data_IF_039541986256
#
_entry.id   IF_039541986256
#
_cell.length_a   1.000
_cell.length_b   1.000
_cell.length_c   1.000
_cell.angle_alpha   90.00
_cell.angle_beta   90.00
_cell.angle_gamma   90.00
#
_symmetry.space_group_name_H-M   'P 1'
#
loop_
_entity.id
_entity.type
_entity.pdbx_description
1 polymer ?
#
# COMPACT_ATOMS: atom_id res chain seq x y z
N UNK A 1 -27.03 -26.52 39.37
CA UNK A 1 -27.06 -25.24 38.43
C UNK A 1 -27.80 -25.10 37.54
N UNK A 2 -29.11 -24.13 37.91
CA UNK A 2 -30.27 -23.87 37.42
C UNK A 2 -30.45 -23.65 35.92
N UNK A 3 -31.10 -24.35 35.30
CA UNK A 3 -31.60 -24.16 33.39
C UNK A 3 -31.75 -22.37 33.22
N UNK A 4 -32.43 -21.75 34.16
CA UNK A 4 -32.23 -20.17 33.98
C UNK A 4 -31.24 -19.75 33.58
N UNK A 5 -30.04 -19.98 34.28
CA UNK A 5 -28.71 -19.23 34.05
C UNK A 5 -28.03 -19.58 32.75
N UNK A 6 -28.46 -20.89 32.43
CA UNK A 6 -27.39 -20.90 30.80
C UNK A 6 -28.64 -20.37 30.01
N UNK A 7 -29.91 -20.32 29.83
CA UNK A 7 -30.56 -19.50 28.99
C UNK A 7 -30.71 -17.94 28.68
N UNK A 8 -30.69 -17.08 29.76
CA UNK A 8 -29.81 -16.19 30.45
C UNK A 8 -28.46 -15.83 29.43
N UNK A 9 -27.50 -16.75 30.02
CA UNK A 9 -26.03 -16.22 29.45
C UNK A 9 -26.00 -16.79 28.06
N UNK A 10 -26.83 -17.53 27.13
CA UNK A 10 -26.78 -17.73 25.82
C UNK A 10 -27.65 -16.55 25.25
N UNK A 11 -28.35 -15.67 25.77
CA UNK A 11 -28.95 -14.62 25.33
C UNK A 11 -28.11 -13.31 25.61
N UNK A 12 -27.34 -13.27 26.64
CA UNK A 12 -25.90 -12.37 26.90
C UNK A 12 -24.83 -12.42 25.48
N UNK A 13 -24.85 -13.70 25.28
CA UNK A 13 -23.92 -14.26 24.21
C UNK A 13 -24.24 -13.49 23.22
N UNK A 14 -25.57 -14.03 22.66
CA UNK A 14 -26.17 -13.78 20.98
C UNK A 14 -25.96 -12.12 20.97
N UNK A 15 -26.51 -11.34 22.05
CA UNK A 15 -26.50 -10.06 22.08
C UNK A 15 -24.55 -9.51 21.68
N UNK A 16 -24.21 -10.10 22.60
CA UNK A 16 -22.59 -9.73 22.23
C UNK A 16 -22.26 -9.97 20.95
N UNK A 17 -22.35 -11.31 20.37
CA UNK A 17 -22.58 -10.99 19.07
C UNK A 17 -22.68 -10.30 17.64
N UNK A 18 -24.21 -10.27 18.11
CA UNK A 18 -24.57 -9.06 17.33
C UNK A 18 -24.42 -7.69 17.35
N UNK A 19 -24.07 -7.27 18.83
CA UNK A 19 -23.08 -6.10 18.76
C UNK A 19 -21.80 -6.03 17.79
N UNK A 20 -21.04 -7.13 18.36
CA UNK A 20 -19.71 -7.19 17.30
C UNK A 20 -19.75 -7.35 15.89
N UNK A 21 -21.21 -7.45 15.52
CA UNK A 21 -21.34 -7.87 13.85
C UNK A 21 -21.57 -6.23 13.22
N UNK A 22 -22.66 -5.77 13.75
CA UNK A 22 -23.06 -4.99 13.97
C UNK A 22 -21.73 -3.61 13.72
N UNK A 23 -21.31 -3.33 14.91
CA UNK A 23 -20.14 -2.84 15.15
C UNK A 23 -19.01 -3.26 13.67
N UNK A 24 -18.70 -4.12 13.34
CA UNK A 24 -17.59 -4.83 12.47
C UNK A 24 -17.85 -4.09 10.86
N UNK A 25 -19.54 -4.43 10.48
CA UNK A 25 -19.83 -4.03 9.19
C UNK A 25 -19.84 -2.09 9.32
N UNK A 26 -19.96 -1.27 10.26
CA UNK A 26 -19.99 0.18 10.61
C UNK A 26 -18.50 0.18 10.23
N UNK A 27 -17.59 -0.37 10.26
CA UNK A 27 -16.28 -0.20 10.45
C UNK A 27 -15.49 -0.48 9.05
N UNK A 28 -16.00 -1.26 8.45
CA UNK A 28 -16.02 -1.26 6.61
C UNK A 28 -16.60 -0.21 5.64
N UNK A 29 -17.48 0.57 6.74
CA UNK A 29 -17.99 1.57 5.51
C UNK A 29 -16.99 3.05 5.52
N UNK A 30 -16.74 3.01 7.31
CA UNK A 30 -16.06 4.35 7.49
C UNK A 30 -14.50 4.35 6.75
N UNK A 31 -13.97 2.67 6.71
CA UNK A 31 -12.75 2.94 6.32
C UNK A 31 -12.77 2.67 4.92
N UNK A 32 -13.76 2.42 4.18
CA UNK A 32 -14.02 3.11 2.98
C UNK A 32 -13.95 4.23 2.04
N UNK A 33 -14.61 5.01 3.19
CA UNK A 33 -14.75 6.57 2.91
C UNK A 33 -13.53 7.15 3.46
N UNK A 34 -12.39 6.73 4.03
CA UNK A 34 -11.58 7.27 4.68
C UNK A 34 -10.34 7.04 3.73
N UNK A 35 -10.48 5.56 2.73
CA UNK A 35 -9.40 5.69 1.80
C UNK A 35 -10.02 5.77 0.46
N UNK A 36 -11.45 6.20 -0.04
CA UNK A 36 -11.20 7.64 -1.00
C UNK A 36 -10.23 9.32 -0.68
N UNK A 37 -10.10 9.15 0.32
CA UNK A 37 -9.76 10.43 0.82
C UNK A 37 -8.35 10.45 0.70
N UNK A 38 -7.75 9.06 1.47
CA UNK A 38 -6.58 8.33 1.42
C UNK A 38 -6.21 8.29 0.13
N UNK A 39 -6.91 8.03 -1.00
CA UNK A 39 -6.56 7.80 -2.18
C UNK A 39 -6.25 9.46 -3.10
N UNK A 40 -7.20 10.10 -2.77
CA UNK A 40 -6.43 11.33 -3.14
C UNK A 40 -5.19 12.00 -2.24
N UNK A 41 -4.98 11.76 -1.20
CA UNK A 41 -3.99 12.02 -0.54
C UNK A 41 -2.60 11.42 -0.84
N UNK A 42 -3.00 10.10 -1.56
CA UNK A 42 -1.66 9.31 -1.95
C UNK A 42 -1.77 9.38 -3.75
N UNK A 43 -2.24 10.31 -4.13
CA UNK A 43 -1.58 10.91 -5.62
C UNK A 43 0.00 11.10 -5.52
N UNK A 44 0.59 10.23 -5.65
CA UNK A 44 2.26 10.37 -5.41
C UNK A 44 2.05 11.80 -6.40
N UNK A 45 2.61 12.79 -5.88
CA UNK A 45 3.28 14.19 -5.80
C UNK A 45 4.46 13.67 -6.89
N UNK A 46 4.53 13.97 -8.46
CA UNK A 46 5.08 13.58 -9.23
C UNK A 46 7.05 13.83 -8.58
N UNK A 47 8.14 13.65 -9.07
CA UNK A 47 9.05 13.25 -8.65
C UNK A 47 9.94 14.62 -8.39
N UNK A 48 9.33 15.57 -9.74
CA UNK A 48 9.63 16.57 -9.67
C UNK A 48 8.61 17.94 -9.01
N UNK A 49 7.58 17.94 -8.75
CA UNK A 49 6.78 18.35 -7.69
C UNK A 49 7.28 18.10 -6.38
N UNK A 50 7.77 16.93 -5.91
CA UNK A 50 8.27 16.80 -4.45
C UNK A 50 9.42 17.77 -4.61
N UNK A 51 10.44 17.27 -5.53
CA UNK A 51 11.57 18.23 -5.90
C UNK A 51 11.00 19.89 -5.51
N UNK A 52 10.31 20.26 -6.18
CA UNK A 52 10.69 22.01 -6.40
C UNK A 52 9.75 21.84 -5.05
N UNK A 53 8.85 21.57 -4.04
CA UNK A 53 8.34 21.62 -2.93
C UNK A 53 9.26 21.79 -2.01
N UNK A 54 10.65 20.68 -2.24
CA UNK A 54 11.52 20.47 -0.83
C UNK A 54 12.49 22.08 -1.26
N UNK A 55 12.15 22.34 -2.35
CA UNK A 55 13.34 23.20 -2.47
C UNK A 55 12.82 24.41 -2.58
N UNK A 56 11.44 24.82 -2.60
CA UNK A 56 10.71 25.87 -1.79
C UNK A 56 11.05 26.22 -0.30
N UNK A 57 10.59 25.09 -0.12
CA UNK A 57 10.50 24.72 1.35
C UNK A 57 11.55 25.05 2.47
N UNK A 58 12.97 24.66 1.83
CA UNK A 58 14.61 25.25 2.12
C UNK A 58 14.56 26.69 2.07
N UNK A 59 14.45 26.98 0.65
CA UNK A 59 14.37 28.37 0.60
C UNK A 59 13.46 29.50 1.09
N UNK A 60 12.24 29.23 1.78
CA UNK A 60 11.68 29.88 2.64
C UNK A 60 12.29 29.82 3.92
N UNK A 61 12.71 29.01 4.52
CA UNK A 61 13.72 28.96 6.22
C UNK A 61 15.16 29.26 5.77
N UNK A 62 15.94 28.84 4.94
CA UNK A 62 17.44 28.95 5.05
C UNK A 62 17.62 30.28 4.02
N UNK A 63 17.14 30.86 3.25
CA UNK A 63 17.34 32.14 2.22
C UNK A 63 18.28 31.72 1.20
N UNK A 64 18.07 30.84 0.28
CA UNK A 64 18.75 29.99 -0.46
C UNK A 64 19.29 30.68 -1.27
N UNK A 65 20.67 31.18 -2.17
CA UNK A 65 21.20 31.87 -3.13
C UNK A 65 21.12 30.90 -4.05
N UNK A 66 21.55 31.93 -5.03
CA UNK A 66 21.07 30.86 -6.60
C UNK A 66 22.02 29.75 -6.88
N UNK A 67 23.02 29.72 -6.55
CA UNK A 67 23.99 28.55 -6.27
C UNK A 67 24.03 27.58 -5.34
N UNK A 68 23.47 27.96 -4.01
CA UNK A 68 22.93 26.70 -3.18
C UNK A 68 21.65 26.13 -3.95
N UNK A 69 20.59 26.91 -4.01
CA UNK A 69 19.72 26.43 -5.16
C UNK A 69 20.00 25.34 -6.21
N UNK A 70 20.75 25.80 -6.71
CA UNK A 70 21.20 24.82 -7.90
C UNK A 70 21.91 23.56 -7.47
N UNK A 71 23.15 23.51 -6.90
CA UNK A 71 23.74 22.44 -6.07
C UNK A 71 22.43 21.59 -4.96
N UNK A 72 21.19 22.06 -4.90
CA UNK A 72 20.52 20.95 -3.83
C UNK A 72 19.71 20.37 -5.16
N UNK A 73 19.53 20.77 -6.22
CA UNK A 73 18.53 20.53 -6.92
C UNK A 73 19.88 19.21 -7.90
N UNK A 74 20.77 19.62 -8.10
CA UNK A 74 21.24 18.51 -8.29
C UNK A 74 22.32 17.02 -7.33
N UNK A 75 21.92 17.58 -6.04
CA UNK A 75 21.60 16.65 -5.30
C UNK A 75 20.44 15.69 -4.92
N UNK A 76 19.47 16.33 -5.36
CA UNK A 76 18.28 15.10 -5.54
C UNK A 76 18.40 14.19 -6.57
N UNK A 77 18.76 15.20 -7.93
CA UNK A 77 18.90 13.85 -8.80
C UNK A 77 19.61 12.71 -8.62
N UNK A 78 20.85 13.38 -7.89
CA UNK A 78 21.72 12.46 -7.68
C UNK A 78 21.65 11.29 -6.94
N UNK A 79 20.47 11.65 -5.79
CA UNK A 79 20.12 10.69 -4.89
C UNK A 79 18.84 10.05 -4.56
N UNK A 80 17.76 10.98 -6.20
CA UNK A 80 17.00 9.93 -6.50
C UNK A 80 17.55 8.52 -7.46
N UNK A 81 18.51 9.23 -8.47
CA UNK A 81 19.25 8.34 -9.63
C UNK A 81 19.67 7.09 -8.50
N UNK A 82 20.43 6.98 -7.78
CA UNK A 82 21.02 6.34 -6.26
C UNK A 82 19.51 5.11 -5.84
N UNK A 83 18.49 5.57 -5.36
CA UNK A 83 17.36 5.26 -4.92
C UNK A 83 17.01 4.37 -6.11
N UNK A 84 16.71 4.37 -7.50
CA UNK A 84 16.30 3.50 -8.32
C UNK A 84 17.60 2.85 -8.58
N UNK A 85 18.63 2.88 -8.34
CA UNK A 85 19.73 1.56 -8.42
C UNK A 85 19.74 0.78 -7.51
N UNK A 86 19.48 0.76 -6.76
CA UNK A 86 19.59 0.11 -5.14
C UNK A 86 17.81 -0.85 -5.32
N UNK A 87 16.74 0.10 -5.44
CA UNK A 87 15.76 -0.45 -5.65
C UNK A 87 15.93 -1.63 -6.99
N UNK A 88 16.13 -1.50 -8.39
CA UNK A 88 16.47 -1.98 -8.97
C UNK A 88 17.52 -3.40 -8.74
N UNK A 89 18.36 -3.41 -8.15
CA UNK A 89 19.09 -4.05 -7.87
C UNK A 89 18.69 -5.48 -6.54
N UNK A 90 17.46 -4.80 -6.02
CA UNK A 90 16.70 -5.47 -5.24
C UNK A 90 15.72 -6.10 -5.52
N UNK A 91 14.65 -5.56 -6.76
CA UNK A 91 13.64 -6.04 -7.50
C UNK A 91 13.74 -7.98 -7.44
N UNK A 92 15.02 -8.50 -7.91
CA UNK A 92 14.75 -10.13 -8.34
C UNK A 92 14.80 -10.76 -6.66
N UNK A 93 15.32 -9.97 -5.39
CA UNK A 93 15.00 -10.21 -4.60
C UNK A 93 13.53 -10.64 -3.86
N UNK A 94 12.68 -9.46 -4.29
CA UNK A 94 10.89 -9.52 -3.86
C UNK A 94 10.60 -9.83 -4.40
N UNK A 95 10.84 -10.59 -6.06
CA UNK A 95 10.04 -10.87 -7.00
C UNK A 95 10.37 -13.09 -6.67
N UNK A 96 11.35 -13.06 -5.72
CA UNK A 96 11.83 -14.42 -5.17
C UNK A 96 10.64 -14.61 -4.02
N UNK A 97 10.89 -13.79 -3.49
CA UNK A 97 9.90 -13.59 -2.00
C UNK A 97 8.49 -13.48 -2.23
N UNK A 98 7.84 -12.99 -3.32
CA UNK A 98 6.44 -13.14 -3.93
C UNK A 98 6.24 -14.37 -4.54
N UNK A 99 7.12 -14.84 -5.25
CA UNK A 99 7.25 -16.33 -5.52
C UNK A 99 6.75 -17.74 -4.56
N UNK A 100 7.95 -17.38 -3.69
CA UNK A 100 7.81 -18.36 -2.88
C UNK A 100 6.68 -18.03 -1.92
N UNK A 101 5.79 -16.88 -1.53
CA UNK A 101 4.44 -16.39 -0.77
C UNK A 101 3.48 -17.23 -1.57
N UNK A 102 3.61 -16.94 -3.26
CA UNK A 102 2.58 -17.47 -3.82
C UNK A 102 2.70 -19.34 -4.17
N UNK A 103 3.53 -19.85 -3.60
CA UNK A 103 3.72 -21.38 -3.80
C UNK A 103 3.38 -21.99 -2.62
N UNK A 104 3.51 -20.91 -1.19
CA UNK A 104 3.09 -21.31 -0.05
C UNK A 104 1.54 -21.53 -0.31
N UNK A 105 1.13 -20.34 -0.84
CA UNK A 105 -0.17 -20.24 -0.52
C UNK A 105 -1.00 -21.26 -1.69
N UNK A 106 -0.29 -21.58 -2.75
CA UNK A 106 -0.89 -22.63 -3.71
C UNK A 106 -0.63 -24.22 -3.08
N UNK A 107 -0.03 -24.27 -2.06
CA UNK A 107 0.39 -25.29 -1.14
C UNK A 107 -1.20 -25.95 -0.17
N UNK A 108 -2.15 -24.85 0.02
CA UNK A 108 -2.52 -25.05 0.90
C UNK A 108 -4.15 -24.50 0.20
N UNK A 109 -4.31 -24.88 -0.80
CA UNK A 109 -5.36 -24.14 -1.45
C UNK A 109 -6.06 -25.56 -2.36
N UNK A 110 -7.19 -25.41 -2.24
CA UNK A 110 -7.97 -27.13 -2.75
C UNK A 110 -7.78 -26.72 -4.68
N UNK A 111 -8.29 -27.49 -5.63
CA UNK A 111 -7.88 -27.53 -6.93
C UNK A 111 -8.40 -26.02 -7.20
N UNK A 112 -9.49 -26.51 -7.13
CA UNK A 112 -10.64 -24.84 -7.62
C UNK A 112 -10.10 -23.81 -7.26
N UNK A 113 -9.72 -23.65 -5.97
CA UNK A 113 -8.95 -22.56 -5.61
C UNK A 113 -7.59 -22.14 -6.04
N UNK A 114 -7.13 -22.81 -6.74
CA UNK A 114 -5.56 -22.81 -7.31
C UNK A 114 -6.27 -21.99 -8.33
N UNK A 115 -6.91 -22.64 -9.18
CA UNK A 115 -7.52 -21.87 -10.51
C UNK A 115 -7.98 -20.36 -10.09
N UNK A 116 -8.81 -20.29 -9.38
CA UNK A 116 -9.09 -18.76 -9.05
C UNK A 116 -7.78 -17.75 -8.31
N UNK A 117 -7.19 -18.64 -7.68
CA UNK A 117 -5.82 -18.31 -6.97
C UNK A 117 -5.22 -17.50 -8.08
N UNK A 118 -4.82 -18.45 -9.38
CA UNK A 118 -4.02 -18.27 -10.78
C UNK A 118 -4.12 -17.07 -10.79
N UNK A 119 -5.41 -16.33 -11.46
CA UNK A 119 -6.32 -15.36 -11.95
C UNK A 119 -5.74 -14.36 -11.22
N UNK A 120 -5.89 -14.16 -10.12
CA UNK A 120 -5.63 -13.04 -8.82
C UNK A 120 -4.10 -12.52 -9.32
N UNK A 121 -3.06 -13.46 -9.56
CA UNK A 121 -1.77 -13.70 -9.59
C UNK A 121 -1.29 -12.56 -10.91
N UNK A 122 -2.32 -13.00 -11.68
CA UNK A 122 -1.96 -12.66 -12.97
C UNK A 122 -2.25 -11.16 -13.23
N UNK A 123 -3.89 -11.15 -12.82
CA UNK A 123 -4.40 -9.55 -12.57
C UNK A 123 -3.28 -8.50 -11.55
N UNK A 124 -2.07 -9.11 -10.89
CA UNK A 124 -1.77 -8.25 -9.68
C UNK A 124 -0.40 -8.19 -10.84
N UNK A 125 -0.09 -9.11 -11.44
CA UNK A 125 1.41 -9.28 -12.37
C UNK A 125 0.98 -7.94 -13.27
N UNK A 126 -0.08 -8.11 -14.26
CA UNK A 126 -0.40 -7.02 -15.26
C UNK A 126 -0.68 -5.48 -14.35
N UNK A 127 -1.10 -5.55 -13.09
CA UNK A 127 -1.04 -4.34 -12.43
C UNK A 127 0.38 -3.88 -12.22
N UNK A 128 0.99 -4.44 -11.81
CA UNK A 128 2.74 -4.43 -11.82
C UNK A 128 3.25 -3.34 -12.81
N UNK A 129 3.49 -4.76 -14.12
CA UNK A 129 3.13 -4.11 -15.34
C UNK A 129 3.25 -2.68 -15.81
N UNK A 130 2.04 -2.31 -15.42
CA UNK A 130 1.54 -1.15 -15.79
C UNK A 130 1.63 0.27 -15.00
N UNK A 131 1.83 -0.61 -13.50
CA UNK A 131 2.93 0.90 -12.81
C UNK A 131 4.54 1.30 -13.09
N UNK A 132 5.22 0.08 -13.76
CA UNK A 132 6.63 0.01 -14.25
C UNK A 132 6.41 0.55 -15.48
N UNK A 133 5.48 0.76 -16.58
CA UNK A 133 5.51 1.48 -17.77
C UNK A 133 5.31 3.24 -17.46
N UNK A 134 4.02 2.86 -16.31
CA UNK A 134 4.09 4.20 -16.25
C UNK A 134 4.65 5.42 -15.83
N UNK A 135 5.90 4.64 -14.85
CA UNK A 135 6.92 5.42 -14.65
C UNK A 135 7.56 5.32 -15.32
N UNK A 136 8.36 4.57 -16.16
CA UNK A 136 9.44 4.68 -16.93
C UNK A 136 8.85 5.95 -18.31
N UNK A 137 7.26 5.81 -18.91
CA UNK A 137 7.04 6.91 -19.27
C UNK A 137 7.11 8.68 -18.88
N UNK A 138 7.03 8.66 -17.88
CA UNK A 138 6.80 9.88 -17.01
C UNK A 138 8.27 10.52 -16.35
N UNK A 139 9.52 9.53 -16.99
CA UNK A 139 10.57 10.39 -17.06
C UNK A 139 11.41 10.95 -17.82
#
# INVERSE_FOLDING_TARGET
MNARSKRSAALYLGLVFLGGAAFGFATSQFVSAHSAEAKEANKPFSAQEYRRNLVTELDNELQLDEDQESDILLILDKVGERFHEVRDAMEPEFEAIRAERAALIMGVLTPDQRLRYARILEERERARHDKQEEHRGGS
#
